data_IF_537921323757
#
_entry.id   IF_537921323757
#
_cell.length_a   1.000
_cell.length_b   1.000
_cell.length_c   1.000
_cell.angle_alpha   90.00
_cell.angle_beta   90.00
_cell.angle_gamma   90.00
#
_symmetry.space_group_name_H-M   'P 1'
#
loop_
_entity.id
_entity.type
_entity.pdbx_description
1 polymer ?
#
# COMPACT_ATOMS: atom_id res chain seq x y z
N UNK A 1 5.18 21.47 -14.47
CA UNK A 1 4.93 20.28 -14.10
C UNK A 1 3.64 19.79 -14.62
N UNK A 2 4.23 19.08 -16.14
CA UNK A 2 2.83 18.45 -16.84
C UNK A 2 3.92 16.79 -17.38
N UNK A 3 3.24 16.21 -16.15
CA UNK A 3 3.70 14.69 -16.64
C UNK A 3 2.85 13.64 -15.30
N UNK A 4 1.64 13.89 -15.94
CA UNK A 4 0.98 12.30 -15.21
C UNK A 4 0.07 11.91 -16.42
N UNK A 5 0.73 10.64 -17.00
CA UNK A 5 -0.31 9.84 -17.86
C UNK A 5 -0.26 10.64 -19.13
N UNK A 6 0.64 10.37 -19.79
CA UNK A 6 0.50 10.63 -21.64
C UNK A 6 0.69 8.93 -21.88
N UNK A 7 -0.46 8.45 -22.26
CA UNK A 7 -0.32 6.57 -23.00
C UNK A 7 -1.36 6.90 -23.63
N UNK A 8 -3.12 7.04 -22.79
CA UNK A 8 -4.16 7.17 -23.77
C UNK A 8 -5.41 8.10 -23.52
N UNK A 9 -5.92 8.75 -24.52
CA UNK A 9 -6.81 9.89 -24.78
C UNK A 9 -7.96 9.89 -23.75
N UNK A 10 -7.80 9.07 -22.36
CA UNK A 10 -9.08 8.98 -21.73
C UNK A 10 -7.99 9.03 -19.86
N UNK A 11 -8.17 10.15 -19.45
CA UNK A 11 -7.47 10.89 -18.34
C UNK A 11 -8.50 10.20 -17.75
N UNK A 12 -8.55 9.20 -16.67
CA UNK A 12 -9.33 8.83 -15.80
C UNK A 12 -9.11 9.94 -14.12
N UNK A 13 -10.19 10.64 -13.89
CA UNK A 13 -9.98 11.83 -13.60
C UNK A 13 -10.78 11.34 -11.77
N UNK A 14 -10.19 11.21 -10.57
CA UNK A 14 -10.55 10.86 -9.65
C UNK A 14 -11.11 12.24 -8.83
N UNK A 15 -12.15 12.67 -9.30
CA UNK A 15 -12.92 13.75 -8.67
C UNK A 15 -13.84 13.96 -7.49
N UNK A 16 -13.99 12.38 -7.36
CA UNK A 16 -14.98 11.91 -6.43
C UNK A 16 -14.31 10.94 -5.23
N UNK A 17 -14.93 10.61 -3.84
CA UNK A 17 -14.86 9.55 -2.91
C UNK A 17 -14.84 8.41 -3.67
N UNK A 18 -16.17 8.38 -4.84
CA UNK A 18 -16.74 6.80 -4.45
C UNK A 18 -15.87 6.28 -6.18
N UNK A 19 -15.14 7.57 -6.81
CA UNK A 19 -14.23 6.99 -7.63
C UNK A 19 -13.08 6.24 -7.38
N UNK A 20 -12.54 7.30 -6.11
CA UNK A 20 -11.23 6.56 -5.35
C UNK A 20 -11.72 5.29 -4.43
N UNK A 21 -12.60 4.93 -3.94
CA UNK A 21 -12.92 3.98 -3.64
C UNK A 21 -13.02 2.25 -4.17
N UNK A 22 -13.87 3.27 -5.75
CA UNK A 22 -13.62 1.66 -6.47
C UNK A 22 -12.36 1.42 -6.82
N UNK A 23 -11.62 2.53 -6.98
CA UNK A 23 -9.76 1.98 -7.86
C UNK A 23 -9.57 1.38 -6.73
N UNK A 24 -9.89 2.11 -5.07
CA UNK A 24 -8.60 1.73 -3.98
C UNK A 24 -9.27 -0.53 -4.21
N UNK A 25 -10.21 -0.55 -4.41
CA UNK A 25 -10.73 -1.97 -4.09
C UNK A 25 -10.26 -2.81 -5.40
N UNK A 26 -9.97 -2.06 -6.86
CA UNK A 26 -9.83 -2.91 -8.00
C UNK A 26 -8.24 -3.01 -7.74
N UNK A 27 -7.10 -1.91 -7.30
CA UNK A 27 -6.32 -2.53 -7.05
C UNK A 27 -5.40 -2.56 -5.74
N UNK A 28 -6.53 -3.04 -4.70
CA UNK A 28 -6.23 -3.49 -3.37
C UNK A 28 -6.31 -5.18 -3.93
N UNK A 29 -7.40 -5.48 -4.99
CA UNK A 29 -7.59 -6.83 -5.52
C UNK A 29 -6.14 -7.17 -6.35
N UNK A 30 -6.11 -6.36 -6.95
CA UNK A 30 -4.54 -6.52 -8.33
C UNK A 30 -2.95 -7.03 -6.89
N UNK A 31 -2.97 -5.76 -6.15
CA UNK A 31 -1.54 -6.05 -5.39
C UNK A 31 -1.86 -7.46 -5.16
N UNK A 32 -2.97 -7.95 -4.22
CA UNK A 32 -3.15 -8.76 -3.30
C UNK A 32 -3.36 -10.14 -4.35
N UNK A 33 -3.30 -10.34 -5.19
CA UNK A 33 -3.47 -11.36 -6.63
C UNK A 33 -1.98 -11.31 -6.76
N UNK A 34 -0.82 -10.69 -6.41
CA UNK A 34 0.26 -10.25 -6.95
C UNK A 34 0.94 -10.81 -5.94
N UNK A 35 0.77 -10.26 -4.74
CA UNK A 35 1.42 -10.50 -3.63
C UNK A 35 1.40 -12.39 -2.95
N UNK A 36 0.24 -12.88 -3.43
CA UNK A 36 0.05 -14.24 -2.87
C UNK A 36 0.66 -15.03 -4.12
N UNK A 37 1.27 -14.65 -5.57
CA UNK A 37 2.17 -15.49 -6.50
C UNK A 37 3.30 -15.10 -6.44
N UNK A 38 3.82 -14.45 -5.86
CA UNK A 38 5.00 -14.08 -5.36
C UNK A 38 5.87 -15.03 -4.33
N UNK A 39 5.40 -16.43 -4.46
CA UNK A 39 6.91 -17.74 -3.80
C UNK A 39 7.96 -16.80 -3.45
N UNK A 40 8.57 -15.78 -4.11
CA UNK A 40 10.13 -15.87 -3.78
C UNK A 40 10.87 -15.17 -4.51
N UNK A 41 9.86 -14.20 -5.39
CA UNK A 41 10.42 -13.21 -6.42
C UNK A 41 10.45 -11.50 -5.66
N UNK A 42 11.35 -10.84 -5.60
CA UNK A 42 11.44 -9.53 -5.02
C UNK A 42 10.19 -8.83 -5.93
N UNK A 43 9.76 -8.16 -4.75
CA UNK A 43 8.33 -7.17 -4.97
C UNK A 43 8.64 -5.47 -5.74
N UNK A 44 9.10 -6.18 -7.09
CA UNK A 44 9.29 -4.78 -8.00
C UNK A 44 8.28 -3.61 -7.88
N UNK A 45 8.28 -2.91 -7.00
CA UNK A 45 7.59 -1.73 -7.44
C UNK A 45 7.87 -0.99 -8.61
N UNK A 46 6.77 -0.98 -9.75
CA UNK A 46 7.00 -0.32 -10.85
C UNK A 46 6.50 0.97 -10.51
N UNK A 47 6.56 2.34 -11.39
CA UNK A 47 5.94 3.10 -11.42
C UNK A 47 4.15 2.97 -10.90
N UNK A 48 3.45 2.30 -11.64
CA UNK A 48 2.19 1.78 -11.75
C UNK A 48 2.02 1.73 -10.41
N UNK A 49 2.49 0.31 -9.83
CA UNK A 49 2.40 -0.15 -8.46
C UNK A 49 2.57 0.86 -7.38
N UNK A 50 3.54 1.93 -7.38
CA UNK A 50 3.77 2.89 -6.86
C UNK A 50 2.68 3.90 -6.70
N UNK A 51 2.04 4.33 -8.10
CA UNK A 51 0.43 5.15 -8.13
C UNK A 51 -0.70 4.19 -7.47
N UNK A 52 -1.01 2.87 -7.28
CA UNK A 52 -1.62 2.23 -6.75
C UNK A 52 -1.63 2.47 -5.42
N UNK A 53 -0.28 2.21 -4.95
CA UNK A 53 -0.05 2.09 -3.73
C UNK A 53 -0.45 3.57 -2.83
N UNK A 54 -0.40 4.74 -3.79
CA UNK A 54 -0.89 5.84 -3.51
C UNK A 54 -2.19 6.30 -3.38
N UNK A 55 -2.72 5.68 -4.04
CA UNK A 55 -4.14 5.60 -4.13
C UNK A 55 -4.87 5.01 -3.31
N UNK A 56 -4.61 3.89 -2.96
CA UNK A 56 -4.65 2.73 -1.56
C UNK A 56 -4.66 4.09 -0.41
N UNK A 57 -3.25 4.37 -0.30
CA UNK A 57 -2.89 5.02 1.20
C UNK A 57 -4.09 6.55 1.39
N UNK A 58 -3.97 7.45 0.22
CA UNK A 58 -5.21 8.42 -0.22
C UNK A 58 -7.16 7.94 0.77
N UNK A 59 -7.11 6.78 0.44
CA UNK A 59 -8.45 6.27 0.29
C UNK A 59 -8.16 5.66 2.05
N UNK A 60 -7.38 4.82 2.91
CA UNK A 60 -7.23 4.94 3.83
C UNK A 60 -6.95 5.90 5.19
N UNK A 61 -6.55 6.67 4.78
CA UNK A 61 -6.32 8.43 5.13
C UNK A 61 -8.14 8.75 4.99
N UNK A 62 -8.70 8.79 3.76
CA UNK A 62 -9.80 9.49 3.88
C UNK A 62 -11.22 9.05 4.04
N UNK A 63 -10.68 7.62 4.35
CA UNK A 63 -12.20 6.48 5.36
C UNK A 63 -12.82 6.58 6.18
N UNK A 64 -12.27 7.50 7.49
CA UNK A 64 -12.43 7.60 8.81
C UNK A 64 -13.80 8.74 8.48
N UNK A 65 -13.38 9.69 7.31
CA UNK A 65 -14.04 10.77 6.96
C UNK A 65 -15.55 10.59 6.53
N UNK A 66 -15.73 9.17 6.05
CA UNK A 66 -17.07 8.80 5.15
C UNK A 66 -17.84 7.88 6.24
N UNK A 67 -19.24 8.00 5.53
CA UNK A 67 -20.31 7.06 6.16
C UNK A 67 -19.58 5.22 6.36
N UNK A 68 -18.69 5.24 7.28
CA UNK A 68 -18.72 3.65 7.45
C UNK A 68 -19.18 2.43 7.17
N UNK A 69 -20.21 2.67 7.09
CA UNK A 69 -21.42 1.70 6.72
C UNK A 69 -21.53 1.36 5.25
N UNK A 70 -21.31 2.56 4.32
CA UNK A 70 -21.38 2.80 2.79
C UNK A 70 -20.14 1.72 2.54
N UNK A 71 -19.02 1.37 2.32
CA UNK A 71 -18.24 1.11 1.94
C UNK A 71 -17.43 -0.07 2.98
N UNK A 72 -18.27 -1.17 3.15
CA UNK A 72 -17.80 -2.10 4.25
C UNK A 72 -17.68 -3.61 3.35
N UNK A 73 -17.79 -3.61 2.07
CA UNK A 73 -16.97 -4.23 0.91
C UNK A 73 -15.59 -4.68 0.95
N UNK A 74 -15.38 -2.68 1.26
CA UNK A 74 -14.04 -2.56 0.55
C UNK A 74 -13.00 -2.73 2.07
N UNK A 75 -13.88 -2.73 3.36
CA UNK A 75 -13.11 -2.98 4.54
C UNK A 75 -12.43 -4.46 4.09
N UNK A 76 -13.63 -5.60 3.61
CA UNK A 76 -13.03 -7.04 2.97
C UNK A 76 -11.59 -7.03 2.82
N UNK A 77 -12.07 -6.16 1.24
CA UNK A 77 -10.49 -6.37 0.75
C UNK A 77 -9.36 -5.44 0.98
N UNK A 78 -9.31 -4.73 1.88
CA UNK A 78 -8.48 -3.71 2.24
C UNK A 78 -8.47 -4.86 3.78
N UNK A 79 -8.44 -5.91 4.25
CA UNK A 79 -8.31 -6.59 5.19
C UNK A 79 -7.12 -7.97 4.01
N UNK A 80 -7.87 -8.45 3.44
CA UNK A 80 -7.28 -9.29 2.58
C UNK A 80 -5.82 -8.68 1.84
N UNK A 81 -5.71 -7.41 1.42
CA UNK A 81 -4.19 -6.88 1.64
C UNK A 81 -3.45 -7.16 2.54
N UNK A 82 -4.23 -6.34 3.16
CA UNK A 82 -3.32 -6.50 4.96
C UNK A 82 -2.41 -7.37 5.03
N UNK A 83 -3.44 -8.64 5.16
CA UNK A 83 -2.92 -9.87 5.07
C UNK A 83 -1.51 -10.56 4.35
N UNK A 84 -1.77 -10.17 3.10
CA UNK A 84 -0.94 -10.62 1.89
C UNK A 84 0.61 -9.59 2.53
N UNK A 85 0.50 -8.19 2.48
CA UNK A 85 1.49 -8.10 2.96
C UNK A 85 2.45 -8.14 4.20
N UNK A 86 1.37 -8.73 5.25
CA UNK A 86 2.29 -9.30 6.53
C UNK A 86 2.72 -10.53 6.01
N UNK A 87 2.17 -11.48 5.45
CA UNK A 87 2.80 -12.69 5.17
C UNK A 87 4.22 -12.12 3.91
N UNK A 88 3.78 -11.06 3.14
CA UNK A 88 4.96 -10.81 2.04
C UNK A 88 6.24 -10.29 3.27
N UNK A 89 5.79 -9.89 4.53
CA UNK A 89 7.28 -9.16 4.95
C UNK A 89 7.49 -10.39 5.82
N UNK A 90 6.81 -11.17 6.17
CA UNK A 90 7.47 -12.45 7.03
C UNK A 90 8.47 -13.43 6.00
N UNK A 91 8.12 -13.30 4.44
CA UNK A 91 8.58 -14.10 3.39
C UNK A 91 9.75 -13.78 2.83
N UNK A 92 10.07 -12.33 2.86
CA UNK A 92 11.06 -11.46 2.24
C UNK A 92 11.49 -10.27 2.72
N UNK A 93 12.72 -10.14 2.55
CA UNK A 93 13.48 -8.95 2.89
C UNK A 93 13.24 -7.86 2.01
N UNK A 94 12.72 -6.43 2.69
CA UNK A 94 12.17 -5.19 2.17
C UNK A 94 13.61 -4.61 1.48
N UNK A 95 14.80 -4.91 2.35
CA UNK A 95 16.24 -3.88 2.27
C UNK A 95 16.51 -3.61 0.85
N UNK A 96 16.02 -4.99 -0.34
CA UNK A 96 16.33 -4.51 -1.88
C UNK A 96 15.41 -3.29 -2.43
N UNK A 97 14.07 -3.03 -1.55
CA UNK A 97 13.60 -2.11 -2.03
C UNK A 97 13.98 -0.81 -1.95
N UNK A 98 13.71 0.48 -2.87
CA UNK A 98 14.21 1.77 -2.78
C UNK A 98 13.40 2.25 -1.07
N UNK A 99 14.13 3.52 -0.39
CA UNK A 99 13.77 3.77 0.99
C UNK A 99 12.36 4.26 0.67
N UNK A 100 12.30 5.23 -0.18
CA UNK A 100 10.93 5.74 -0.56
C UNK A 100 9.16 4.70 -0.62
N UNK A 101 9.86 3.54 -1.51
CA UNK A 101 9.37 2.67 -1.70
C UNK A 101 8.55 2.07 -0.65
N UNK A 102 9.90 1.92 0.06
CA UNK A 102 9.48 1.22 1.95
C UNK A 102 8.63 1.66 2.31
N UNK A 103 8.71 3.15 2.44
CA UNK A 103 8.22 3.91 3.34
C UNK A 103 6.57 4.31 3.01
N UNK A 104 6.41 3.78 1.85
CA UNK A 104 4.99 4.23 1.11
C UNK A 104 4.24 3.03 1.52
N UNK A 105 5.10 1.98 1.61
CA UNK A 105 4.06 -0.04 1.34
C UNK A 105 3.97 0.13 2.99
N UNK A 106 4.97 0.85 3.88
CA UNK A 106 4.96 0.78 5.25
C UNK A 106 3.21 1.60 5.86
N UNK A 107 3.82 2.73 4.96
CA UNK A 107 2.46 3.81 5.69
C UNK A 107 1.24 3.11 5.45
N UNK A 108 1.00 2.52 3.92
CA UNK A 108 -0.18 1.59 4.05
C UNK A 108 -0.52 0.72 4.92
N UNK A 109 0.53 -0.24 5.11
CA UNK A 109 0.13 -1.37 5.76
C UNK A 109 -0.45 -0.71 7.19
N UNK A 110 0.66 0.60 8.28
CA UNK A 110 -0.38 0.75 9.31
C UNK A 110 -1.47 1.59 9.25
N UNK A 111 -1.57 2.03 8.24
CA UNK A 111 -3.00 2.94 8.10
C UNK A 111 -4.48 1.62 7.80
N UNK A 112 -4.10 0.31 7.55
CA UNK A 112 -5.09 -0.62 7.48
C UNK A 112 -6.26 -0.75 8.34
N UNK A 113 -7.40 -0.46 8.98
CA UNK A 113 -8.06 -0.87 9.58
C UNK A 113 -8.44 -2.40 9.92
N UNK A 114 -7.54 -2.96 10.82
CA UNK A 114 -7.45 -4.52 11.00
C UNK A 114 -7.77 -4.57 12.50
N UNK A 115 -8.68 -5.81 12.54
CA UNK A 115 -9.22 -6.49 13.97
C UNK A 115 -8.56 -6.36 14.72
N UNK A 116 -7.05 -7.10 14.41
CA UNK A 116 -6.36 -7.64 15.79
C UNK A 116 -5.05 -6.51 15.61
N UNK A 117 -5.43 -5.43 16.73
CA UNK A 117 -3.88 -4.44 16.71
C UNK A 117 -2.63 -4.98 16.35
N UNK A 118 -2.13 -4.10 15.87
CA UNK A 118 -0.67 -4.38 15.23
C UNK A 118 0.49 -4.70 16.58
N UNK A 119 0.98 -5.98 16.78
CA UNK A 119 2.07 -6.40 17.79
C UNK A 119 2.82 -5.23 17.36
N UNK A 120 3.51 -4.65 18.73
CA UNK A 120 4.45 -3.99 18.63
C UNK A 120 5.68 -4.58 18.33
N UNK A 121 5.99 -6.25 18.45
CA UNK A 121 7.36 -6.84 17.68
C UNK A 121 7.18 -7.04 16.81
N UNK A 122 6.13 -6.88 15.81
CA UNK A 122 6.17 -6.84 14.22
C UNK A 122 6.08 -5.63 13.86
N UNK A 123 6.56 -4.90 14.53
CA UNK A 123 6.39 -3.20 14.07
C UNK A 123 7.81 -2.65 13.88
N UNK A 124 8.80 -3.30 15.34
CA UNK A 124 9.68 -3.41 14.98
C UNK A 124 10.94 -4.30 13.68
N UNK A 125 10.14 -5.64 13.68
CA UNK A 125 10.77 -6.42 12.81
C UNK A 125 10.69 -5.73 11.27
N UNK A 126 10.47 -4.68 10.95
CA UNK A 126 9.72 -4.03 9.78
C UNK A 126 10.80 -2.63 9.92
N UNK A 127 10.20 -2.21 10.66
CA UNK A 127 10.35 -0.78 11.11
C UNK A 127 12.34 -0.57 11.71
N UNK A 128 12.73 -1.59 12.06
CA UNK A 128 14.29 -1.73 12.52
C UNK A 128 15.19 -1.42 11.14
N UNK A 129 14.55 -2.27 10.19
CA UNK A 129 15.75 -2.14 9.24
C UNK A 129 15.50 -1.01 8.07
N UNK A 130 14.15 -0.37 8.18
CA UNK A 130 13.95 1.14 7.71
C UNK A 130 14.81 2.53 8.42
N UNK A 131 14.84 2.49 9.86
CA UNK A 131 15.19 3.35 10.59
C UNK A 131 16.54 3.22 10.74
N UNK A 132 17.29 1.89 10.72
CA UNK A 132 18.44 1.75 10.57
C UNK A 132 19.14 2.80 9.09
N UNK A 133 18.12 2.06 7.96
CA UNK A 133 18.66 2.73 6.57
C UNK A 133 18.15 4.16 6.72
N UNK A 134 17.86 4.68 7.20
CA UNK A 134 17.13 6.37 7.36
C UNK A 134 18.15 6.66 8.38
N UNK A 135 19.66 6.63 9.14
CA UNK A 135 20.23 6.57 9.96
C UNK A 135 21.76 6.58 9.10
N UNK A 136 21.67 5.94 8.48
CA UNK A 136 23.10 5.04 8.20
C UNK A 136 22.52 5.90 6.61
N UNK A 137 21.79 6.43 5.95
CA UNK A 137 21.57 7.57 4.56
C UNK A 137 20.90 8.63 4.77
N UNK A 138 21.07 9.29 5.67
CA UNK A 138 20.75 10.88 5.82
C UNK A 138 20.27 11.72 4.70
N UNK A 139 20.83 11.29 3.09
CA UNK A 139 20.81 11.84 2.29
C UNK A 139 19.52 11.94 1.20
N UNK A 140 18.34 11.42 1.75
CA UNK A 140 16.94 11.68 1.96
C UNK A 140 16.45 12.52 3.01
#
# INVERSE_FOLDING_TARGET
MSGLINGSKNRIQIDSIDKLVYLCGIFSVNLTMYLTKVESKRFKITNNKKQMLFIIYFTLVALPNFHRNKYLWLKSILIDLHDSLAQYFKKSSINDIPIENQLLILQCYIKFPTPEQFQPSDCNRVLEPILESLVTNPCY
#
